data_IF_963596411936
#
_entry.id   IF_963596411936
#
_cell.length_a   1.000
_cell.length_b   1.000
_cell.length_c   1.000
_cell.angle_alpha   90.00
_cell.angle_beta   90.00
_cell.angle_gamma   90.00
#
_symmetry.space_group_name_H-M   'P 1'
#
loop_
_entity.id
_entity.type
_entity.pdbx_description
1 polymer ?
#
# COMPACT_ATOMS: atom_id res chain seq x y z
N UNK A 1 -7.84 -8.04 10.67
CA UNK A 1 -7.72 -8.48 9.17
C UNK A 1 -8.76 -8.10 8.15
N UNK A 2 -8.32 -7.33 6.95
CA UNK A 2 -9.34 -7.23 6.00
C UNK A 2 -8.84 -7.69 4.57
N UNK A 3 -9.47 -8.41 4.15
CA UNK A 3 -9.06 -9.36 2.61
C UNK A 3 -10.07 -8.43 1.84
N UNK A 4 -9.39 -8.40 0.91
CA UNK A 4 -9.61 -6.98 0.14
C UNK A 4 -9.39 -8.24 -1.74
N UNK A 5 -10.53 -8.67 -2.00
CA UNK A 5 -10.70 -9.28 -3.59
C UNK A 5 -9.82 -8.73 -5.06
N UNK A 6 -10.73 -7.28 -4.27
CA UNK A 6 -10.29 -6.33 -5.88
C UNK A 6 -9.08 -5.65 -5.58
N UNK A 7 -7.96 -5.68 -6.77
CA UNK A 7 -6.60 -5.32 -6.51
C UNK A 7 -6.87 -3.71 -6.07
N UNK A 8 -8.20 -2.65 -6.98
CA UNK A 8 -8.55 -1.25 -6.59
C UNK A 8 -8.73 -0.71 -4.97
N UNK A 9 -9.82 -1.75 -4.81
CA UNK A 9 -9.52 -1.45 -3.12
C UNK A 9 -8.79 -1.48 -2.14
N UNK A 10 -7.87 -2.69 -2.59
CA UNK A 10 -6.63 -2.81 -2.21
C UNK A 10 -5.63 -1.59 -2.00
N UNK A 11 -5.60 -0.55 -3.57
CA UNK A 11 -4.84 -0.02 -3.61
C UNK A 11 -5.05 1.48 -2.80
N UNK A 12 -6.66 1.71 -3.19
CA UNK A 12 -6.81 2.80 -1.96
C UNK A 12 -6.83 2.59 -0.80
N UNK A 13 -6.72 1.75 -0.09
CA UNK A 13 -6.49 1.13 1.04
C UNK A 13 -5.28 1.64 1.77
N UNK A 14 -4.37 0.80 0.56
CA UNK A 14 -3.38 0.89 1.20
C UNK A 14 -2.74 2.17 0.91
N UNK A 15 -3.02 3.26 0.18
CA UNK A 15 -2.94 5.04 -0.11
C UNK A 15 -3.20 5.49 1.05
N UNK A 16 -4.26 5.28 1.60
CA UNK A 16 -5.00 5.81 2.50
C UNK A 16 -4.40 5.75 3.92
N UNK A 17 -3.87 3.98 3.94
CA UNK A 17 -3.08 3.89 5.60
C UNK A 17 -1.48 4.35 5.28
N UNK A 18 -1.04 4.73 4.14
CA UNK A 18 -0.07 4.80 4.29
C UNK A 18 0.64 6.59 4.32
N UNK A 19 -0.69 6.72 3.54
CA UNK A 19 -0.26 8.66 3.80
C UNK A 19 -0.79 9.13 5.19
N UNK A 20 -1.88 8.43 6.19
CA UNK A 20 -2.30 9.08 7.43
C UNK A 20 -1.63 8.32 8.29
N UNK A 21 -0.78 7.24 8.26
CA UNK A 21 -0.02 6.65 9.28
C UNK A 21 1.34 5.77 8.72
N UNK A 22 2.00 6.31 8.00
CA UNK A 22 2.87 5.09 7.75
C UNK A 22 3.99 4.58 9.21
N UNK A 23 4.06 5.11 10.05
CA UNK A 23 4.35 4.06 11.20
C UNK A 23 3.44 3.15 11.69
N UNK A 24 2.26 3.33 12.14
CA UNK A 24 0.94 2.43 11.88
C UNK A 24 0.72 1.31 11.21
N UNK A 25 0.84 0.97 10.00
CA UNK A 25 0.85 0.20 8.99
C UNK A 25 0.46 -1.43 9.97
N UNK A 26 1.08 -1.53 10.72
CA UNK A 26 1.06 -2.63 11.83
C UNK A 26 -0.43 -2.77 12.31
N UNK A 27 -1.02 -1.96 12.48
CA UNK A 27 -2.16 -1.90 12.98
C UNK A 27 -3.44 -2.55 12.51
N UNK A 28 -3.20 -1.79 10.73
CA UNK A 28 -4.69 -2.34 9.74
C UNK A 28 -3.94 -2.85 8.74
N UNK A 29 -3.44 -4.66 8.87
CA UNK A 29 -3.53 -5.21 8.23
C UNK A 29 -4.42 -5.27 6.88
N UNK A 30 -4.12 -5.02 5.89
CA UNK A 30 -5.09 -5.53 4.69
C UNK A 30 -4.53 -6.38 4.21
N UNK A 31 -5.24 -7.31 3.48
CA UNK A 31 -4.54 -8.27 3.07
C UNK A 31 -4.88 -8.27 1.66
N UNK A 32 -4.19 -8.45 0.22
CA UNK A 32 -4.80 -8.75 -0.83
C UNK A 32 -3.96 -10.21 -1.23
N UNK A 33 -4.60 -11.35 -2.30
CA UNK A 33 -4.14 -12.17 -2.26
C UNK A 33 -4.10 -12.68 -4.21
N UNK A 34 -3.13 -13.02 -4.32
CA UNK A 34 -3.66 -12.76 -6.40
C UNK A 34 -1.87 -13.76 -7.03
N UNK A 35 -2.67 -14.13 -7.93
CA UNK A 35 -1.80 -15.44 -8.59
C UNK A 35 -1.96 -14.58 -9.99
N UNK A 36 -2.46 -13.52 -10.52
CA UNK A 36 -2.16 -12.78 -11.48
C UNK A 36 -1.10 -12.28 -11.92
N UNK A 37 0.07 -12.70 -12.59
CA UNK A 37 1.56 -11.48 -12.59
C UNK A 37 1.00 -10.34 -13.02
N UNK A 38 -0.24 -9.90 -14.08
CA UNK A 38 -0.54 -8.48 -14.11
C UNK A 38 -0.46 -7.42 -12.79
N UNK A 39 -1.31 -8.22 -11.78
CA UNK A 39 -1.34 -7.88 -10.62
C UNK A 39 -0.47 -7.90 -9.25
N UNK A 40 0.36 -8.65 -9.27
CA UNK A 40 1.69 -8.56 -8.62
C UNK A 40 2.49 -7.60 -9.07
N UNK A 41 2.62 -7.09 -11.04
CA UNK A 41 3.75 -6.27 -11.46
C UNK A 41 2.50 -4.79 -10.69
N UNK A 42 1.33 -4.73 -10.25
CA UNK A 42 0.84 -3.64 -10.40
C UNK A 42 1.22 -3.11 -8.66
N UNK A 43 0.90 -4.53 -7.55
CA UNK A 43 1.71 -4.14 -6.01
C UNK A 43 2.72 -3.69 -6.46
N UNK A 44 3.93 -4.38 -6.80
CA UNK A 44 5.16 -4.00 -6.78
C UNK A 44 5.53 -2.37 -7.39
N UNK A 45 4.94 -1.99 -7.90
CA UNK A 45 4.69 -0.43 -8.61
C UNK A 45 4.06 0.88 -7.67
N UNK A 46 2.71 0.17 -7.03
CA UNK A 46 2.25 0.66 -5.76
C UNK A 46 3.87 1.11 -4.72
N UNK A 47 3.76 -0.15 -4.40
CA UNK A 47 5.05 -0.54 -3.10
C UNK A 47 6.16 0.43 -3.19
N UNK A 48 6.71 0.70 -4.37
CA UNK A 48 7.67 1.38 -4.76
C UNK A 48 7.17 3.36 -4.74
N UNK A 49 6.02 3.65 -5.47
CA UNK A 49 5.63 4.51 -5.30
C UNK A 49 4.85 4.48 -3.98
N UNK A 50 4.60 4.35 -2.79
CA UNK A 50 4.75 4.58 -1.94
C UNK A 50 6.05 5.18 -0.63
N UNK A 51 6.85 4.31 -0.65
CA UNK A 51 8.37 3.87 -0.84
C UNK A 51 8.65 5.88 -0.69
N UNK A 52 8.78 5.69 -2.06
CA UNK A 52 8.75 7.06 -3.02
C UNK A 52 8.55 8.44 -1.87
N UNK A 53 7.58 7.93 -1.90
CA UNK A 53 6.52 9.45 -0.94
C UNK A 53 6.65 9.62 0.08
N UNK A 54 7.17 8.05 1.28
CA UNK A 54 7.38 8.50 2.78
C UNK A 54 8.53 8.75 2.59
N UNK A 55 9.87 8.33 1.44
CA UNK A 55 11.33 8.90 1.71
C UNK A 55 11.25 10.79 1.40
N UNK A 56 10.12 11.40 0.45
CA UNK A 56 10.33 12.31 -0.17
C UNK A 56 9.27 13.29 1.11
N UNK A 57 8.92 12.99 2.08
CA UNK A 57 7.64 13.40 3.14
C UNK A 57 8.68 13.40 4.47
N UNK A 58 9.87 12.69 4.48
CA UNK A 58 10.57 12.99 5.79
C UNK A 58 11.76 14.09 5.88
N UNK A 59 11.83 14.82 4.62
CA UNK A 59 12.70 15.93 4.21
C UNK A 59 11.80 17.10 5.08
N UNK A 60 10.85 16.87 5.20
CA UNK A 60 10.37 18.54 5.74
C UNK A 60 10.12 17.98 7.58
N UNK A 61 11.20 18.25 8.24
CA UNK A 61 11.06 18.18 9.93
C UNK A 61 12.35 18.48 10.11
#
# INVERSE_FOLDING_TARGET
MVYLEIYEDFERAAERLYLNAPMKLTLECIQFKTDSQQELKKIEKLMSSLIKHMASNSEDK
#
